data_IF_069667819452
#
_entry.id   IF_069667819452
#
_cell.length_a   1.000
_cell.length_b   1.000
_cell.length_c   1.000
_cell.angle_alpha   90.00
_cell.angle_beta   90.00
_cell.angle_gamma   90.00
#
_symmetry.space_group_name_H-M   'P 1'
#
loop_
_entity.id
_entity.type
_entity.pdbx_description
1 polymer ?
#
# COMPACT_ATOMS: atom_id res chain seq x y z
N UNK A 1 -3.14 -17.74 23.71
CA UNK A 1 -3.31 -18.87 22.72
C UNK A 1 -4.32 -18.92 21.97
N UNK A 2 -5.58 -19.32 22.52
CA UNK A 2 -6.62 -19.04 21.94
C UNK A 2 -7.14 -18.01 20.80
N UNK A 3 -7.39 -16.72 22.06
CA UNK A 3 -7.45 -15.09 20.70
C UNK A 3 -6.73 -14.88 19.47
N UNK A 4 -5.77 -15.68 19.37
CA UNK A 4 -4.92 -15.30 18.28
C UNK A 4 -5.07 -16.37 17.23
N UNK A 5 -5.27 -17.30 17.23
CA UNK A 5 -5.79 -18.50 16.84
C UNK A 5 -7.49 -18.34 16.54
N UNK A 6 -7.95 -17.92 17.24
CA UNK A 6 -9.68 -17.49 16.63
C UNK A 6 -9.62 -15.91 15.99
N UNK A 7 -8.67 -15.38 16.08
CA UNK A 7 -8.51 -14.41 15.22
C UNK A 7 -8.03 -14.55 13.48
N UNK A 8 -7.31 -15.69 13.06
CA UNK A 8 -6.75 -16.03 11.97
C UNK A 8 -7.47 -16.93 11.62
N UNK A 9 -8.43 -18.33 12.47
CA UNK A 9 -9.51 -18.68 12.19
C UNK A 9 -10.57 -17.53 11.75
N UNK A 10 -11.37 -16.48 12.10
CA UNK A 10 -12.26 -15.64 12.06
C UNK A 10 -11.60 -14.79 10.45
N UNK A 11 -10.34 -14.43 10.32
CA UNK A 11 -9.94 -14.39 8.87
C UNK A 11 -9.97 -15.59 7.97
N UNK A 12 -9.90 -16.31 7.43
CA UNK A 12 -9.86 -17.67 7.50
C UNK A 12 -11.13 -17.55 6.70
N UNK A 13 -12.32 -18.16 7.59
CA UNK A 13 -13.10 -18.23 7.25
C UNK A 13 -14.06 -16.67 6.30
N UNK A 14 -14.06 -15.25 6.48
CA UNK A 14 -14.26 -14.76 6.10
C UNK A 14 -13.45 -14.47 4.34
N UNK A 15 -12.28 -15.60 4.25
CA UNK A 15 -12.00 -15.65 3.19
C UNK A 15 -12.44 -16.72 2.34
N UNK A 16 -12.81 -17.61 2.93
CA UNK A 16 -13.55 -18.97 2.06
C UNK A 16 -15.13 -18.33 2.24
N UNK A 17 -15.85 -17.82 2.84
CA UNK A 17 -16.89 -16.51 2.14
C UNK A 17 -17.03 -15.34 0.83
N UNK A 18 -15.93 -14.94 0.63
CA UNK A 18 -15.82 -13.79 -0.17
C UNK A 18 -16.49 -14.27 -1.02
N UNK A 19 -16.97 -15.38 -2.05
CA UNK A 19 -17.76 -15.61 -3.00
C UNK A 19 -19.24 -15.36 -2.72
N UNK A 20 -19.33 -15.33 -1.12
CA UNK A 20 -20.80 -15.21 -0.94
C UNK A 20 -20.72 -14.14 -0.51
N UNK A 21 -20.21 -12.97 -0.06
CA UNK A 21 -19.97 -11.54 0.22
C UNK A 21 -20.41 -10.52 -1.01
N UNK A 22 -21.25 -10.38 -1.61
CA UNK A 22 -21.43 -8.97 -2.71
C UNK A 22 -21.00 -7.82 -2.23
N UNK A 23 -20.61 -7.30 -2.83
CA UNK A 23 -20.03 -5.65 -2.71
C UNK A 23 -19.73 -5.07 -1.47
N UNK A 24 -18.61 -6.07 -0.74
CA UNK A 24 -17.83 -6.13 0.84
C UNK A 24 -16.82 -6.18 0.13
N UNK A 25 -16.02 -5.03 1.00
CA UNK A 25 -14.43 -4.88 1.07
C UNK A 25 -13.53 -5.60 2.22
N UNK A 26 -12.83 -6.20 2.52
CA UNK A 26 -12.11 -6.14 3.79
C UNK A 26 -11.13 -5.71 3.78
N UNK A 27 -10.70 -4.72 4.66
CA UNK A 27 -9.14 -4.16 4.91
C UNK A 27 -8.78 -4.40 6.06
N UNK A 28 -7.63 -5.32 6.09
CA UNK A 28 -6.73 -5.38 7.00
C UNK A 28 -5.40 -4.60 6.98
N UNK A 29 -4.77 -4.22 8.43
CA UNK A 29 -4.06 -3.19 8.91
C UNK A 29 -3.40 -3.77 9.82
N UNK A 30 -2.08 -4.26 9.54
CA UNK A 30 -0.96 -5.02 10.65
C UNK A 30 -0.10 -4.67 10.25
N UNK A 31 1.10 -4.77 11.05
CA UNK A 31 2.90 -4.99 10.74
C UNK A 31 2.89 -5.55 10.00
N UNK A 32 4.14 -5.42 9.14
CA UNK A 32 4.89 -6.47 8.51
C UNK A 32 5.10 -7.61 8.76
N UNK A 33 5.40 -7.32 10.63
CA UNK A 33 6.22 -8.43 10.94
C UNK A 33 4.98 -9.75 11.18
N UNK A 34 3.35 -9.44 11.19
CA UNK A 34 2.51 -10.41 10.76
C UNK A 34 2.71 -11.08 9.99
N UNK A 35 3.31 -10.78 8.63
CA UNK A 35 3.45 -11.94 7.60
C UNK A 35 4.40 -12.29 7.79
N UNK A 36 5.83 -11.82 7.65
CA UNK A 36 6.91 -12.18 7.97
C UNK A 36 7.53 -13.21 9.14
N UNK A 37 6.71 -13.54 10.03
CA UNK A 37 7.06 -14.35 11.27
C UNK A 37 6.22 -15.13 11.11
N UNK A 38 7.02 -16.25 10.33
CA UNK A 38 6.78 -18.00 11.11
C UNK A 38 5.99 -18.69 11.97
N UNK A 39 6.47 -17.50 12.63
CA UNK A 39 5.68 -18.84 14.52
C UNK A 39 4.88 -18.06 15.04
N UNK A 40 4.43 -16.71 14.80
CA UNK A 40 3.44 -15.97 15.35
C UNK A 40 2.76 -15.10 15.02
N UNK A 41 3.11 -14.92 13.36
CA UNK A 41 2.45 -14.50 12.19
C UNK A 41 0.79 -15.40 11.51
N UNK A 42 0.97 -15.17 10.25
CA UNK A 42 -0.11 -15.35 9.90
C UNK A 42 -0.11 -17.11 9.23
N UNK A 43 1.31 -16.89 8.82
CA UNK A 43 2.40 -18.47 8.60
C UNK A 43 2.09 -19.48 9.97
N UNK A 44 2.05 -19.04 10.99
CA UNK A 44 1.84 -20.11 12.36
C UNK A 44 0.45 -20.58 11.79
N UNK A 45 -0.41 -20.27 11.25
CA UNK A 45 -1.92 -20.94 11.38
C UNK A 45 -1.88 -21.73 9.54
N UNK A 46 -1.84 -22.27 9.51
CA UNK A 46 -1.65 -23.14 8.31
C UNK A 46 -2.70 -23.59 7.40
N UNK A 47 -3.78 -23.49 8.12
CA UNK A 47 -5.69 -22.86 7.44
C UNK A 47 -5.44 -21.71 6.50
N UNK A 48 -5.53 -20.76 7.70
CA UNK A 48 -5.22 -19.60 6.70
C UNK A 48 -4.24 -19.22 5.87
N UNK A 49 -2.93 -19.22 6.02
CA UNK A 49 -1.69 -19.91 5.24
C UNK A 49 -1.95 -20.65 3.88
N UNK A 50 -2.75 -21.67 3.75
CA UNK A 50 -2.89 -22.51 2.80
C UNK A 50 -3.70 -21.23 1.40
N UNK A 51 -4.90 -20.67 2.48
CA UNK A 51 -5.66 -19.68 1.85
C UNK A 51 -5.00 -18.16 0.57
N UNK A 52 -4.09 -17.57 1.83
CA UNK A 52 -3.67 -16.57 0.97
C UNK A 52 -1.99 -16.52 0.35
N UNK A 53 -1.32 -17.56 0.97
CA UNK A 53 0.06 -17.91 0.04
C UNK A 53 0.27 -17.74 -0.99
N UNK A 54 -0.55 -17.79 -1.98
CA UNK A 54 -0.40 -17.78 -3.42
C UNK A 54 -0.15 -16.01 -3.92
N UNK A 55 -1.45 -15.41 -2.95
CA UNK A 55 -1.89 -14.10 -3.02
C UNK A 55 -0.25 -13.10 -2.61
N UNK A 56 -0.21 -13.21 -2.03
CA UNK A 56 0.98 -12.24 -0.58
C UNK A 56 2.06 -12.81 -0.77
N UNK A 57 2.77 -13.86 -1.54
CA UNK A 57 4.29 -14.35 -1.85
C UNK A 57 4.78 -13.83 -3.12
N UNK A 58 4.08 -13.92 -3.91
CA UNK A 58 4.56 -13.24 -5.31
C UNK A 58 5.17 -12.22 -5.65
N UNK A 59 6.97 -12.11 -6.49
CA UNK A 59 7.78 -10.82 -6.41
C UNK A 59 7.14 -9.31 -6.34
N UNK A 60 6.17 -9.72 -7.65
CA UNK A 60 5.07 -8.36 -8.15
C UNK A 60 4.09 -8.58 -7.73
N UNK A 61 3.11 -7.36 -7.88
CA UNK A 61 1.97 -6.98 -7.57
C UNK A 61 0.68 -7.22 -8.47
N UNK A 62 0.11 -8.78 -7.96
CA UNK A 62 -0.60 -8.86 -8.83
C UNK A 62 -2.32 -8.46 -8.80
N UNK A 63 -2.49 -7.62 -9.75
CA UNK A 63 -3.42 -6.17 -9.59
C UNK A 63 -5.17 -7.77 -9.57
N UNK A 64 -5.16 -9.00 -10.28
CA UNK A 64 -6.09 -9.98 -10.20
C UNK A 64 -5.94 -10.43 -8.86
N UNK A 65 -5.62 -10.78 -7.62
CA UNK A 65 -4.77 -10.94 -6.47
C UNK A 65 -6.76 -10.73 -6.34
N UNK A 66 -7.42 -11.88 -4.75
CA UNK A 66 -8.74 -11.38 -4.11
C UNK A 66 -8.18 -10.86 -2.89
N UNK A 67 -6.73 -10.71 -3.13
CA UNK A 67 -6.20 -10.04 -1.72
C UNK A 67 -4.65 -9.78 -1.74
N UNK A 68 -4.91 -8.47 -1.62
CA UNK A 68 -3.51 -7.45 -2.07
C UNK A 68 -2.67 -6.96 -0.97
N UNK A 69 -1.09 -7.34 -0.81
CA UNK A 69 -0.18 -6.49 -0.34
C UNK A 69 0.02 -4.88 -1.02
N UNK A 70 -0.61 -4.08 -0.26
CA UNK A 70 -0.42 -2.88 -0.35
C UNK A 70 0.95 -2.06 -0.39
N UNK A 71 1.56 -3.50 0.62
CA UNK A 71 2.79 -2.45 0.30
C UNK A 71 3.88 -2.63 -0.88
N UNK A 72 3.22 -3.44 -0.83
CA UNK A 72 4.27 -4.26 -2.41
C UNK A 72 3.65 -3.21 -3.44
N UNK A 73 2.32 -2.60 -3.53
CA UNK A 73 1.91 -1.61 -4.64
C UNK A 73 2.54 -0.75 -4.89
N UNK A 74 3.03 -0.20 -3.27
CA UNK A 74 3.59 1.47 -3.13
C UNK A 74 4.98 1.10 -3.79
N UNK A 75 5.73 -0.11 -3.34
CA UNK A 75 7.19 -0.41 -3.43
C UNK A 75 7.17 -0.51 -5.40
N UNK A 76 5.89 -0.81 -5.97
CA UNK A 76 6.05 -1.23 -7.65
C UNK A 76 5.87 0.12 -7.75
N UNK A 77 4.60 0.93 -7.56
CA UNK A 77 3.95 1.87 -8.28
C UNK A 77 4.44 3.08 -7.53
N UNK A 78 4.92 3.38 -6.71
CA UNK A 78 5.48 4.92 -6.04
C UNK A 78 6.96 5.07 -6.16
N UNK A 79 7.52 4.89 -7.82
CA UNK A 79 9.19 4.96 -7.44
C UNK A 79 9.12 5.80 -7.64
N UNK A 80 10.57 6.71 -7.07
CA UNK A 80 10.82 7.99 -7.08
C UNK A 80 10.64 8.64 -9.05
N UNK A 81 11.04 8.05 -9.63
CA UNK A 81 10.90 8.33 -11.22
C UNK A 81 9.19 8.52 -11.11
N UNK A 82 8.20 7.87 -11.05
CA UNK A 82 7.00 7.78 -10.99
C UNK A 82 6.17 9.39 -10.25
N UNK A 83 6.81 9.07 -8.67
CA UNK A 83 6.55 10.17 -8.15
C UNK A 83 6.58 11.51 -9.13
N UNK A 84 8.16 11.85 -9.33
CA UNK A 84 8.62 13.18 -9.59
C UNK A 84 7.41 13.25 -11.78
N UNK A 85 7.14 12.20 -11.91
CA UNK A 85 6.40 12.23 -13.60
C UNK A 85 4.83 12.45 -12.83
N UNK A 86 4.51 12.08 -11.81
CA UNK A 86 3.32 12.46 -10.97
C UNK A 86 3.24 13.90 -10.87
N UNK A 87 4.10 14.54 -9.90
CA UNK A 87 4.44 15.64 -9.47
C UNK A 87 4.23 16.98 -10.65
N UNK A 88 5.37 16.74 -11.66
CA UNK A 88 5.17 17.22 -13.02
C UNK A 88 4.06 16.99 -13.77
N UNK A 89 2.91 15.99 -13.64
CA UNK A 89 1.89 16.17 -14.58
C UNK A 89 0.72 17.01 -13.98
N UNK A 90 0.69 16.80 -12.69
CA UNK A 90 0.00 17.35 -11.28
C UNK A 90 0.29 19.35 -11.54
N UNK A 91 1.64 19.45 -12.01
CA UNK A 91 2.12 20.78 -11.92
C UNK A 91 1.51 21.57 -13.18
N UNK A 92 1.43 20.62 -14.08
CA UNK A 92 1.43 20.91 -15.45
C UNK A 92 -0.21 21.64 -15.41
N UNK A 93 -1.22 20.23 -14.79
CA UNK A 93 -2.25 20.83 -14.75
C UNK A 93 -2.96 21.84 -14.12
N UNK A 94 -2.18 22.17 -13.45
CA UNK A 94 -2.85 23.66 -12.27
C UNK A 94 -2.65 24.76 -13.21
N UNK A 95 -1.05 24.92 -13.10
CA UNK A 95 -0.49 25.70 -13.65
C UNK A 95 -0.91 26.29 -15.16
N UNK A 96 -2.30 25.76 -15.60
CA UNK A 96 -3.13 25.85 -16.84
C UNK A 96 -4.36 27.00 -16.32
N UNK A 97 -4.40 26.52 -15.02
CA UNK A 97 -5.66 26.98 -14.79
C UNK A 97 -4.96 27.97 -13.46
N UNK A 98 -4.38 27.96 -12.75
CA UNK A 98 -3.50 28.85 -11.41
C UNK A 98 -2.21 28.64 -11.28
N UNK A 99 -1.32 30.04 -11.36
CA UNK A 99 0.12 29.42 -11.00
C UNK A 99 0.41 29.76 -10.20
N UNK A 100 1.32 28.68 -9.64
CA UNK A 100 1.98 28.31 -8.56
C UNK A 100 2.12 27.07 -7.78
N UNK A 101 1.98 25.85 -8.95
CA UNK A 101 2.65 24.29 -8.80
C UNK A 101 4.37 24.31 -9.20
N UNK A 102 4.92 23.90 -8.55
CA UNK A 102 6.43 23.85 -8.91
C UNK A 102 6.38 22.28 -8.95
N UNK A 103 6.92 21.22 -9.93
CA UNK A 103 7.62 20.36 -9.94
C UNK A 103 8.25 19.77 -8.96
N UNK A 104 8.41 18.40 -8.16
CA UNK A 104 9.14 18.39 -7.15
C UNK A 104 10.49 18.30 -7.50
N UNK A 105 11.81 17.76 -7.03
CA UNK A 105 12.98 17.10 -7.58
C UNK A 105 13.09 15.77 -7.57
N UNK A 106 14.08 15.09 -7.89
CA UNK A 106 14.25 13.44 -7.40
C UNK A 106 14.70 13.53 -6.68
N UNK A 107 15.41 14.42 -5.76
CA UNK A 107 15.49 13.93 -4.12
C UNK A 107 14.87 13.66 -3.16
N UNK A 108 13.84 14.75 -3.78
CA UNK A 108 12.26 14.98 -2.79
C UNK A 108 11.89 13.75 -3.64
N UNK A 109 11.63 13.14 -4.31
CA UNK A 109 10.82 12.37 -4.58
C UNK A 109 11.11 11.31 -3.88
N UNK A 110 12.82 10.94 -4.23
CA UNK A 110 13.72 9.41 -3.01
C UNK A 110 13.15 9.88 -1.28
N UNK A 111 13.00 11.09 -1.20
CA UNK A 111 12.16 11.43 0.57
C UNK A 111 11.22 10.66 0.84
N UNK A 112 10.34 11.57 -0.23
CA UNK A 112 8.88 10.71 0.08
C UNK A 112 8.77 9.76 -0.56
N UNK A 113 9.65 9.25 -1.14
CA UNK A 113 9.29 7.04 -1.37
C UNK A 113 10.04 6.72 0.07
N UNK A 114 10.78 6.77 0.64
CA UNK A 114 11.18 6.24 2.03
C UNK A 114 10.53 6.87 3.34
N UNK A 115 9.80 7.96 3.07
CA UNK A 115 8.52 8.40 4.06
C UNK A 115 7.44 7.48 4.13
N UNK A 116 6.83 6.62 2.96
CA UNK A 116 5.85 6.23 2.41
C UNK A 116 5.68 4.63 3.37
N UNK A 117 6.55 4.28 3.97
CA UNK A 117 6.79 2.93 4.69
C UNK A 117 5.98 3.52 5.98
N UNK A 118 6.35 4.42 6.62
CA UNK A 118 6.17 4.81 7.83
C UNK A 118 4.59 5.87 8.08
N UNK A 119 4.26 6.45 7.45
CA UNK A 119 3.76 7.43 7.03
C UNK A 119 1.81 7.64 7.29
N UNK A 120 1.73 8.45 8.13
CA UNK A 120 0.18 8.29 8.61
C UNK A 120 -0.76 8.86 6.78
N UNK A 121 0.35 9.81 6.09
CA UNK A 121 -0.54 10.38 4.78
C UNK A 121 0.02 9.44 3.72
N UNK A 122 -1.11 9.14 2.69
CA UNK A 122 -0.82 8.16 1.41
C UNK A 122 0.39 9.30 0.69
N UNK A 123 1.13 8.62 -0.30
CA UNK A 123 2.35 9.08 -1.16
C UNK A 123 1.72 9.88 -2.15
N UNK A 124 0.07 9.99 -3.09
CA UNK A 124 0.17 10.64 -3.47
C UNK A 124 -0.15 12.55 -2.65
N UNK A 125 -1.34 12.18 -1.82
CA UNK A 125 -1.40 13.26 -0.55
C UNK A 125 -0.09 14.37 -0.40
N UNK A 126 1.26 13.21 -0.45
CA UNK A 126 2.56 13.93 -0.02
C UNK A 126 2.96 14.51 -1.60
N UNK A 127 2.64 14.05 -2.15
CA UNK A 127 3.09 14.47 -3.98
C UNK A 127 2.29 16.15 -4.01
N UNK A 128 0.85 15.42 -4.00
CA UNK A 128 -0.23 16.71 -4.10
C UNK A 128 0.74 18.36 -3.28
N UNK A 129 0.65 17.88 -1.84
CA UNK A 129 0.95 19.30 -1.16
C UNK A 129 2.70 19.66 -0.92
N UNK A 130 3.35 18.66 -1.68
CA UNK A 130 5.00 18.83 -2.29
C UNK A 130 4.81 20.08 -3.85
N UNK A 131 3.92 19.50 -4.62
CA UNK A 131 4.39 20.22 -5.47
C UNK A 131 3.38 21.44 -5.51
N UNK A 132 2.06 21.71 -4.30
CA UNK A 132 1.28 22.92 -4.68
C UNK A 132 2.27 23.97 -3.91
N UNK A 133 2.83 23.65 -2.61
CA UNK A 133 3.61 24.18 -1.25
C UNK A 133 4.95 24.88 -2.06
N UNK A 134 5.45 23.98 -2.93
CA UNK A 134 6.26 24.74 -3.86
C UNK A 134 7.90 24.90 -2.79
N UNK A 135 8.31 23.34 -2.63
CA UNK A 135 9.32 22.89 -2.29
C UNK A 135 9.99 23.93 -0.77
N UNK A 136 9.23 24.39 -0.15
CA UNK A 136 9.43 25.29 1.23
C UNK A 136 10.14 24.12 2.08
N UNK A 137 11.10 23.87 2.76
CA UNK A 137 11.54 24.06 4.03
C UNK A 137 10.62 23.76 5.20
#
# INVERSE_FOLDING_TARGET
RLRREDAYESIRELIDEIDTLKHTMFIFSFDRTLIDDETKGLKSYQALWMRIQNEIEGTRFNRFADIVDLDRLIDEVYTPENILKMSTRLAQVVNRIDEGANPISLNTAEELHAKARYGKVSVPRRVILATLQGGSE
#
